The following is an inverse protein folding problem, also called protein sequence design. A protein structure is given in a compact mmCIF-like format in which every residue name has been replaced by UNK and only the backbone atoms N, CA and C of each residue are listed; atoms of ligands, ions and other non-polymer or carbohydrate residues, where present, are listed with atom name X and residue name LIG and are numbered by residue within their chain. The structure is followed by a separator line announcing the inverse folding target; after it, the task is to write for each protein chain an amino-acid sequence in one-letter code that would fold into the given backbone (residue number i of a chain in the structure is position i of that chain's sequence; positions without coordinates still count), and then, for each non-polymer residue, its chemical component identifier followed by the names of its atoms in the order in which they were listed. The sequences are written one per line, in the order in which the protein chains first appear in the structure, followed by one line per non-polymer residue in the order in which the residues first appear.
data_IF_892272959954
#
_entry.id   IF_892272959954
#
_cell.length_a   1.000
_cell.length_b   1.000
_cell.length_c   1.000
_cell.angle_alpha   90.00
_cell.angle_beta   90.00
_cell.angle_gamma   90.00
#
_symmetry.space_group_name_H-M   'P 1'
#
loop_
_entity.id
_entity.type
_entity.pdbx_description
1 polymer ?
#
# COMPACT_ATOMS: atom_id res chain seq x y z
N UNK A 1 1.70 9.03 -21.15
CA UNK A 1 2.20 8.84 -19.96
C UNK A 1 1.72 10.34 -18.79
N UNK A 2 0.79 9.69 -18.78
CA UNK A 2 -0.18 10.51 -17.62
C UNK A 2 -0.82 9.55 -16.66
N UNK A 3 -0.88 8.44 -16.86
CA UNK A 3 -1.69 7.36 -16.07
C UNK A 3 -0.95 7.38 -14.42
N UNK A 4 0.17 7.34 -14.40
CA UNK A 4 0.36 7.14 -12.59
C UNK A 4 0.01 8.30 -12.09
N UNK A 5 -0.29 9.50 -12.30
CA UNK A 5 -1.02 10.33 -11.82
C UNK A 5 -1.97 10.19 -10.68
N UNK A 6 -2.51 9.29 -10.82
CA UNK A 6 -3.84 8.29 -10.38
C UNK A 6 -3.70 7.50 -8.92
N UNK A 7 -3.17 6.83 -9.13
CA UNK A 7 -2.23 5.78 -8.59
C UNK A 7 -1.35 6.54 -7.32
N UNK A 8 -0.27 7.29 -7.68
CA UNK A 8 0.20 8.44 -6.72
C UNK A 8 -0.71 9.12 -5.79
N UNK A 9 -1.66 9.63 -6.59
CA UNK A 9 -2.51 10.52 -4.94
C UNK A 9 -3.20 9.53 -4.50
N UNK A 10 -3.91 8.77 -5.20
CA UNK A 10 -4.68 7.28 -4.19
C UNK A 10 -3.44 7.10 -2.83
N UNK A 11 -1.98 6.71 -3.39
CA UNK A 11 -1.43 6.39 -2.59
C UNK A 11 -0.88 7.54 -1.35
N UNK A 12 -0.96 8.75 -1.71
CA UNK A 12 -0.39 10.02 -1.08
C UNK A 12 -1.53 10.62 -0.35
N UNK A 13 -3.24 9.85 -0.52
CA UNK A 13 -4.24 10.28 0.45
C UNK A 13 -4.36 8.57 1.34
N UNK A 14 -4.11 7.60 0.80
CA UNK A 14 -4.10 6.17 1.46
C UNK A 14 -3.98 5.74 2.43
N UNK A 15 -2.65 5.96 2.08
CA UNK A 15 -1.00 5.90 3.30
C UNK A 15 -1.33 6.61 4.31
N UNK A 16 -1.30 7.47 4.50
CA UNK A 16 -1.44 8.63 5.69
C UNK A 16 -2.69 7.65 6.09
N UNK A 17 -3.78 7.72 6.16
CA UNK A 17 -5.05 7.56 7.21
C UNK A 17 -4.91 5.78 7.46
N UNK A 18 -4.21 5.28 6.78
CA UNK A 18 -3.80 4.11 7.39
C UNK A 18 -2.62 4.13 8.71
N UNK A 19 -1.47 4.85 8.35
CA UNK A 19 -1.03 5.06 9.42
C UNK A 19 -1.60 6.43 10.66
N UNK A 20 -2.01 6.89 9.99
CA UNK A 20 -3.06 6.74 11.69
C UNK A 20 -3.88 6.27 12.52
N UNK A 21 -4.32 5.55 11.80
CA UNK A 21 -4.85 4.15 12.16
C UNK A 21 -4.08 3.08 13.03
N UNK A 22 -3.01 3.03 12.18
CA UNK A 22 -1.66 2.01 13.12
C UNK A 22 -1.34 2.72 14.28
N UNK A 23 -0.92 4.00 13.86
CA UNK A 23 -0.40 4.86 15.56
C UNK A 23 -1.25 4.65 16.80
N UNK A 24 -2.46 5.17 16.24
CA UNK A 24 -3.97 4.81 17.52
C UNK A 24 -3.53 3.83 18.21
N UNK A 25 -3.21 2.30 17.61
CA UNK A 25 -3.17 1.26 18.22
C UNK A 25 -2.12 1.01 18.84
N UNK A 26 -0.72 1.66 19.06
CA UNK A 26 0.55 2.09 19.01
C UNK A 26 1.73 1.18 18.14
N UNK A 27 1.40 1.21 16.47
CA UNK A 27 2.29 1.11 15.85
C UNK A 27 1.60 -0.31 15.28
N UNK A 28 2.31 -1.45 14.32
CA UNK A 28 1.78 -3.03 13.40
C UNK A 28 2.25 -3.56 14.95
N UNK A 29 0.95 -4.71 14.79
CA UNK A 29 1.61 -5.60 15.77
C UNK A 29 1.91 -7.16 14.08
N UNK A 30 2.21 -7.80 14.88
CA UNK A 30 2.65 -8.81 14.17
C UNK A 30 1.60 -9.37 13.43
N UNK A 31 0.34 -9.24 13.81
CA UNK A 31 -0.61 -9.80 12.36
C UNK A 31 -1.06 -8.75 11.28
N UNK A 32 -0.18 -7.54 11.40
CA UNK A 32 -0.15 -7.24 10.53
C UNK A 32 0.66 -7.12 9.43
N UNK A 33 2.22 -7.51 9.88
CA UNK A 33 3.20 -8.20 8.96
C UNK A 33 2.54 -9.21 7.89
N UNK A 34 2.14 -10.20 9.15
CA UNK A 34 1.71 -11.85 8.84
C UNK A 34 0.62 -11.39 7.21
N UNK A 35 -0.78 -10.47 7.72
CA UNK A 35 -1.46 -9.79 6.90
C UNK A 35 -0.91 -9.00 5.69
N UNK A 36 0.25 -8.25 5.39
CA UNK A 36 0.61 -7.13 4.61
C UNK A 36 1.35 -8.79 3.59
N UNK A 37 2.66 -9.72 4.16
CA UNK A 37 2.81 -10.96 3.22
C UNK A 37 1.89 -11.63 2.66
N UNK A 38 0.58 -11.88 3.28
CA UNK A 38 -0.38 -12.68 2.75
C UNK A 38 -0.90 -11.91 1.19
N UNK A 39 -0.56 -11.12 0.97
CA UNK A 39 -0.70 -10.06 -0.45
C UNK A 39 0.03 -10.52 -1.30
N UNK A 40 1.65 -10.96 -1.26
CA UNK A 40 2.13 -10.90 -2.44
C UNK A 40 1.95 -12.18 -3.53
N UNK A 41 0.85 -13.17 -3.24
CA UNK A 41 0.37 -14.02 -4.31
C UNK A 41 -0.42 -13.06 -5.23
N UNK A 42 -1.69 -12.13 -4.54
CA UNK A 42 -1.97 -11.21 -5.43
C UNK A 42 -1.82 -10.44 -6.38
N UNK A 43 -0.40 -9.54 -5.66
CA UNK A 43 0.85 -8.49 -6.11
C UNK A 43 1.47 -9.35 -7.11
N UNK A 44 2.00 -10.77 -7.23
CA UNK A 44 2.60 -10.90 -8.30
C UNK A 44 1.64 -11.35 -9.49
N UNK A 45 0.45 -11.81 -9.36
CA UNK A 45 -0.45 -12.00 -10.31
C UNK A 45 -1.25 -11.51 -10.86
N UNK A 46 -1.82 -10.20 -10.22
CA UNK A 46 -2.88 -8.78 -10.15
C UNK A 46 -2.04 -7.65 -10.65
N UNK A 47 -0.19 -7.31 -10.00
CA UNK A 47 -0.14 -6.19 -9.72
C UNK A 47 0.21 -5.30 -11.44
N UNK A 48 -0.13 -5.75 -12.60
CA UNK A 48 -0.30 -5.23 -13.77
C UNK A 48 -1.20 -4.31 -13.46
N UNK A 49 -2.28 -4.59 -13.07
CA UNK A 49 -4.00 -4.08 -12.60
C UNK A 49 -3.52 -2.69 -12.10
N UNK A 50 -2.36 -2.19 -11.38
CA UNK A 50 -2.32 -0.95 -10.76
C UNK A 50 -1.78 0.02 -12.01
N UNK A 51 -1.31 -0.33 -12.88
CA UNK A 51 -0.90 0.57 -14.40
C UNK A 51 -1.74 0.06 -15.74
N UNK A 52 -2.68 -1.00 -15.69
CA UNK A 52 -3.46 -1.35 -16.57
C UNK A 52 -5.04 -1.34 -15.73
N UNK A 53 -5.60 -0.28 -15.77
CA UNK A 53 -6.75 -0.54 -15.68
C UNK A 53 -7.68 -1.86 -15.45
N UNK A 54 -8.16 -3.19 -14.67
CA UNK A 54 -8.66 -4.06 -14.80
C UNK A 54 -10.13 -3.85 -15.88
N UNK A 55 -10.87 -4.47 -16.85
CA UNK A 55 -12.04 -4.99 -17.06
C UNK A 55 -12.55 -5.31 -16.31
N UNK A 56 -12.20 -6.03 -15.04
CA UNK A 56 -12.99 -6.99 -13.99
C UNK A 56 -13.22 -5.65 -12.52
N UNK A 57 -14.57 -5.53 -12.26
CA UNK A 57 -14.76 -4.55 -11.56
C UNK A 57 -13.97 -4.80 -10.45
N UNK A 58 -13.33 -3.88 -9.79
CA UNK A 58 -13.02 -3.88 -8.08
C UNK A 58 -11.49 -4.42 -8.56
N UNK A 59 -10.89 -5.05 -9.29
CA UNK A 59 -9.71 -5.72 -9.35
C UNK A 59 -8.44 -4.91 -9.05
N UNK A 60 -8.80 -3.99 -10.06
CA UNK A 60 -7.78 -2.61 -9.65
C UNK A 60 -7.63 -1.73 -8.55
N UNK A 61 -8.81 -1.78 -7.78
CA UNK A 61 -9.20 -1.43 -6.31
C UNK A 61 -8.31 -2.02 -5.62
N UNK A 62 -9.01 -3.31 -5.28
CA UNK A 62 -8.65 -4.67 -4.81
C UNK A 62 -6.78 -4.44 -4.79
N UNK A 63 -6.27 -4.41 -5.36
CA UNK A 63 -4.83 -4.36 -5.49
C UNK A 63 -4.07 -2.89 -4.91
N UNK A 64 -4.69 -1.88 -5.58
CA UNK A 64 -4.32 -0.80 -5.18
C UNK A 64 -4.31 -0.33 -3.67
N UNK A 65 -5.91 -0.82 -2.63
CA UNK A 65 -6.06 -1.27 -1.40
C UNK A 65 -4.52 -2.16 -0.92
N UNK A 66 -4.31 -3.04 -1.53
CA UNK A 66 -3.42 -4.00 -0.99
C UNK A 66 -1.92 -3.62 -0.94
N UNK A 67 -1.48 -2.68 -2.08
CA UNK A 67 -0.18 -1.73 -2.11
C UNK A 67 -0.18 -1.08 -1.11
N UNK A 68 -1.14 -0.26 -0.75
CA UNK A 68 -1.21 0.76 -0.31
C UNK A 68 -1.24 0.54 1.86
N UNK A 69 -1.96 -0.70 1.96
CA UNK A 69 -2.15 -1.60 3.63
C UNK A 69 -0.49 -1.37 3.74
N UNK A 70 0.08 -3.00 2.68
CA UNK A 70 1.22 -3.09 2.46
C UNK A 70 2.46 -2.10 2.77
N UNK A 71 2.24 -0.48 2.79
CA UNK A 71 3.24 0.42 1.79
C UNK A 71 2.81 1.04 3.79
N UNK A 72 1.64 1.21 4.30
CA UNK A 72 1.56 1.62 5.81
C UNK A 72 2.06 0.92 6.83
N UNK A 73 2.10 -0.14 6.64
CA UNK A 73 2.65 -1.30 7.54
C UNK A 73 4.32 -1.11 7.84
N UNK A 74 5.12 -0.94 6.34
CA UNK A 74 6.27 -1.40 5.86
C UNK A 74 7.12 -0.02 6.55
N UNK A 75 6.42 1.37 6.31
CA UNK A 75 6.98 2.49 6.83
C UNK A 75 6.87 2.79 8.12
N UNK A 76 6.43 1.64 9.27
CA UNK A 76 7.23 1.62 10.23
C UNK A 76 8.49 0.26 10.43
N UNK A 77 9.27 -0.21 9.36
CA UNK A 77 10.35 -0.64 9.45
C UNK A 77 11.42 0.41 9.67
N UNK A 78 12.64 -0.14 10.05
CA UNK A 78 14.03 1.33 10.09
C UNK A 78 13.93 1.11 8.61
N UNK A 79 14.43 2.77 8.67
CA UNK A 79 14.45 2.94 6.90
C UNK A 79 13.42 3.31 6.31
N UNK A 80 12.25 3.27 6.76
CA UNK A 80 11.24 2.98 5.97
C UNK A 80 10.74 2.35 4.82
N UNK A 81 10.19 2.56 4.08
CA UNK A 81 9.86 2.48 2.24
C UNK A 81 9.93 3.24 0.97
N UNK A 82 10.36 2.67 0.27
CA UNK A 82 10.19 3.64 -0.80
C UNK A 82 9.50 3.11 -1.77
N UNK A 83 8.55 3.57 -2.70
CA UNK A 83 8.06 3.25 -4.04
C UNK A 83 7.33 3.64 -5.15
N UNK A 84 7.40 3.77 -6.37
CA UNK A 84 7.02 4.71 -6.95
C UNK A 84 7.13 5.56 -7.23
N UNK A 85 8.57 6.96 -6.51
CA UNK A 85 9.33 7.09 -6.58
C UNK A 85 8.59 8.32 -5.27
N UNK A 86 7.62 8.08 -3.93
CA UNK A 86 7.88 8.15 -2.87
C UNK A 86 8.15 7.60 -2.01
N UNK A 87 8.37 8.35 -0.71
CA UNK A 87 9.64 7.53 0.57
C UNK A 87 8.08 7.92 1.86
N UNK A 88 8.00 6.74 2.30
CA UNK A 88 6.94 6.47 3.66
C UNK A 88 7.65 6.36 4.98
N UNK A 89 8.04 7.05 5.71
CA UNK A 89 9.05 6.42 7.39
C UNK A 89 7.88 6.92 8.19
N UNK A 90 7.89 5.62 9.24
CA UNK A 90 6.67 6.26 9.90
C UNK A 90 7.17 6.02 11.08
N UNK A 91 6.94 6.46 12.82
CA UNK A 91 7.57 6.37 13.76
C UNK A 91 6.18 5.95 14.68
N UNK A 92 6.43 4.81 15.71
CA UNK A 92 5.03 4.94 17.03
C UNK A 92 5.47 6.59 18.20
#
# INVERSE_FOLDING_TARGET
MEDDSMLKFFLDMSVPLRVMELKQRGGPAKDDFERVHSYLPLLGEEGNFLWMRSEKKGTTAKVANAVADAIAVLSFSPGGVTLFGRHWESRV
#
